data_IF_650419504865
#
_entry.id   IF_650419504865
#
_cell.length_a   1.000
_cell.length_b   1.000
_cell.length_c   1.000
_cell.angle_alpha   90.00
_cell.angle_beta   90.00
_cell.angle_gamma   90.00
#
_symmetry.space_group_name_H-M   'P 1'
#
loop_
_entity.id
_entity.type
_entity.pdbx_description
1 polymer ?
#
# COMPACT_ATOMS: atom_id res chain seq x y z
N UNK A 1 21.59 -15.96 -10.94
CA UNK A 1 20.50 -15.87 -11.23
C UNK A 1 19.05 -16.22 -10.55
N UNK A 2 19.36 -17.07 -9.40
CA UNK A 2 18.13 -17.40 -8.50
C UNK A 2 17.87 -16.49 -7.26
N UNK A 3 19.00 -14.93 -6.94
CA UNK A 3 19.37 -14.39 -5.87
C UNK A 3 18.09 -12.65 -5.64
N UNK A 4 17.54 -12.81 -6.86
CA UNK A 4 16.82 -11.83 -7.06
C UNK A 4 15.12 -12.40 -7.01
N UNK A 5 15.13 -13.69 -7.01
CA UNK A 5 13.80 -14.37 -7.29
C UNK A 5 12.65 -14.37 -6.19
N UNK A 6 13.32 -15.04 -4.83
CA UNK A 6 12.56 -15.18 -3.70
C UNK A 6 13.00 -13.76 -2.73
N UNK A 7 13.69 -12.93 -2.78
CA UNK A 7 13.79 -11.49 -1.94
C UNK A 7 12.52 -10.68 -1.76
N UNK A 8 12.51 -9.95 -2.82
CA UNK A 8 11.47 -9.34 -3.03
C UNK A 8 10.47 -10.02 -2.78
N UNK A 9 9.55 -11.42 -3.59
CA UNK A 9 8.35 -11.92 -3.03
C UNK A 9 8.29 -11.70 -1.36
N UNK A 10 9.15 -12.31 -0.90
CA UNK A 10 9.48 -12.56 0.82
C UNK A 10 9.51 -11.28 1.57
N UNK A 11 10.04 -9.79 1.50
CA UNK A 11 10.07 -8.89 1.81
C UNK A 11 8.56 -8.65 2.09
N UNK A 12 7.53 -8.57 0.72
CA UNK A 12 6.59 -8.32 1.04
C UNK A 12 5.41 -8.95 1.55
N UNK A 13 5.62 -10.48 1.38
CA UNK A 13 4.79 -11.32 2.42
C UNK A 13 5.33 -10.85 4.07
N UNK A 14 6.75 -10.77 4.43
CA UNK A 14 6.64 -9.93 5.48
C UNK A 14 5.85 -8.28 5.75
N UNK A 15 5.71 -7.83 4.91
CA UNK A 15 5.00 -6.28 5.09
C UNK A 15 4.02 -6.63 5.46
N UNK A 16 2.87 -7.66 4.99
CA UNK A 16 1.48 -8.52 4.54
C UNK A 16 1.41 -8.64 6.05
N UNK A 17 2.31 -9.51 6.62
CA UNK A 17 2.13 -10.28 8.17
C UNK A 17 2.03 -9.55 8.91
N UNK A 18 2.84 -8.37 8.81
CA UNK A 18 3.10 -7.26 9.84
C UNK A 18 1.74 -6.03 9.57
N UNK A 19 1.50 -5.95 8.71
CA UNK A 19 0.35 -5.30 8.39
C UNK A 19 -1.46 -6.05 9.35
N UNK A 20 -1.37 -7.81 8.79
CA UNK A 20 -2.30 -8.17 9.66
C UNK A 20 -2.13 -8.28 10.90
N UNK A 21 -0.95 -8.18 11.44
CA UNK A 21 -0.79 -8.36 12.49
C UNK A 21 -1.06 -7.53 13.45
N UNK A 22 -0.77 -6.03 12.72
CA UNK A 22 -1.33 -4.50 13.46
C UNK A 22 -2.01 -4.29 13.08
N UNK A 23 -3.34 -5.05 12.14
CA UNK A 23 -4.95 -4.60 12.13
C UNK A 23 -5.56 -5.62 13.18
N UNK A 24 -5.07 -7.08 13.37
CA UNK A 24 -5.59 -7.69 14.70
C UNK A 24 -5.84 -6.90 15.96
N UNK A 25 -4.66 -6.15 16.50
CA UNK A 25 -4.76 -5.21 17.49
C UNK A 25 -5.55 -4.32 17.30
N UNK A 26 -5.73 -4.10 16.15
CA UNK A 26 -7.29 -3.00 15.81
C UNK A 26 -8.55 -3.76 15.92
N UNK A 27 -8.76 -5.22 16.26
CA UNK A 27 -9.60 -6.11 16.05
C UNK A 27 -10.48 -6.29 14.80
N UNK A 28 -9.37 -5.97 13.78
CA UNK A 28 -9.23 -6.17 12.26
C UNK A 28 -8.45 -7.57 11.52
N UNK A 29 -8.50 -7.72 10.19
CA UNK A 29 -7.61 -8.60 9.56
C UNK A 29 -7.25 -8.11 7.82
N UNK A 30 -6.06 -7.90 7.66
CA UNK A 30 -5.92 -7.83 6.25
C UNK A 30 -6.50 -8.98 5.80
N UNK A 31 -7.01 -9.05 4.29
CA UNK A 31 -8.09 -9.74 3.37
C UNK A 31 -6.53 -9.79 2.17
N UNK A 32 -5.91 -10.93 1.99
CA UNK A 32 -5.55 -11.51 0.88
C UNK A 32 -6.09 -11.87 -0.11
N UNK A 33 -6.48 -11.12 -1.40
CA UNK A 33 -7.24 -11.44 -2.14
C UNK A 33 -6.10 -11.76 -3.63
N UNK A 34 -6.16 -12.94 -3.76
CA UNK A 34 -6.09 -13.87 -5.17
C UNK A 34 -6.69 -13.78 -6.44
N UNK A 35 -6.19 -13.17 -7.53
CA UNK A 35 -6.29 -13.11 -8.98
C UNK A 35 -6.05 -11.49 -8.88
N UNK A 36 -6.50 -11.15 -10.49
CA UNK A 36 -6.16 -9.78 -10.97
C UNK A 36 -7.72 -9.02 -10.38
N UNK A 37 -6.93 -7.65 -9.90
CA UNK A 37 -8.53 -6.53 -9.17
C UNK A 37 -9.50 -6.30 -10.26
N UNK A 38 -9.39 -6.37 -11.67
CA UNK A 38 -10.16 -6.48 -12.61
C UNK A 38 -11.22 -7.63 -12.45
N UNK A 39 -11.31 -8.83 -12.32
CA UNK A 39 -11.61 -9.84 -11.94
C UNK A 39 -12.59 -10.14 -10.78
N UNK A 40 -11.89 -9.44 -9.64
CA UNK A 40 -11.52 -10.25 -8.50
C UNK A 40 -12.93 -8.94 -7.30
N UNK A 41 -12.58 -7.48 -7.35
CA UNK A 41 -13.10 -6.56 -6.99
C UNK A 41 -14.34 -6.82 -7.31
N UNK A 42 -14.57 -6.38 -8.92
CA UNK A 42 -16.30 -6.62 -8.80
C UNK A 42 -17.28 -7.14 -8.47
N UNK A 43 -16.06 -8.65 -7.75
CA UNK A 43 -17.24 -10.17 -7.21
C UNK A 43 -17.37 -9.62 -5.24
N UNK A 44 -16.44 -9.14 -5.14
CA UNK A 44 -16.04 -8.90 -3.69
C UNK A 44 -17.16 -7.53 -3.23
N UNK A 45 -17.10 -6.77 -4.24
CA UNK A 45 -17.92 -5.15 -3.88
C UNK A 45 -19.43 -5.76 -3.93
N UNK A 46 -20.16 -6.59 -4.98
CA UNK A 46 -20.95 -7.23 -4.50
C UNK A 46 -21.56 -8.16 -3.61
N UNK A 47 -20.51 -9.07 -3.32
CA UNK A 47 -20.83 -9.90 -2.15
C UNK A 47 -20.63 -8.91 -0.64
N UNK A 48 -19.64 -8.29 -0.31
CA UNK A 48 -19.85 -7.46 0.81
C UNK A 48 -20.70 -6.16 1.20
N UNK A 49 -21.22 -5.56 0.25
CA UNK A 49 -22.09 -4.73 -0.11
C UNK A 49 -20.94 -3.29 0.01
N UNK A 50 -20.18 -3.62 -0.41
CA UNK A 50 -19.11 -1.98 -0.43
C UNK A 50 -19.97 -0.71 -1.19
N UNK A 51 -19.61 0.49 -0.56
CA UNK A 51 -20.26 1.60 -0.46
C UNK A 51 -18.69 2.29 -0.67
N UNK A 52 -17.79 2.41 -0.15
CA UNK A 52 -16.59 2.88 -0.58
C UNK A 52 -15.66 2.07 -0.76
N UNK A 53 -14.60 2.85 -1.64
CA UNK A 53 -13.63 1.80 -1.85
C UNK A 53 -12.50 3.49 -1.71
N UNK A 54 -11.34 3.24 -1.09
CA UNK A 54 -9.67 3.96 -0.34
C UNK A 54 -9.00 3.42 -0.69
N UNK A 55 -7.85 4.81 -1.31
CA UNK A 55 -6.25 4.06 -1.48
C UNK A 55 -5.83 5.39 -1.85
N UNK A 56 -3.95 4.71 -1.59
CA UNK A 56 -3.16 5.54 -2.25
C UNK A 56 -2.93 5.94 -3.54
N UNK A 57 -2.59 7.09 -4.10
CA UNK A 57 -2.55 7.59 -5.49
C UNK A 57 -1.13 6.95 -5.52
N UNK A 58 -0.95 5.89 -6.78
CA UNK A 58 0.05 5.92 -7.25
C UNK A 58 0.50 6.44 -8.74
N UNK A 59 1.33 7.05 -8.41
CA UNK A 59 2.12 8.12 -9.78
C UNK A 59 2.74 7.55 -10.91
N UNK A 60 2.88 6.28 -10.93
CA UNK A 60 3.56 5.89 -12.12
C UNK A 60 2.43 5.13 -12.84
N UNK A 61 3.35 5.48 -14.37
CA UNK A 61 2.06 4.99 -15.51
C UNK A 61 1.11 4.18 -15.39
N UNK A 62 1.59 3.15 -14.97
CA UNK A 62 1.02 1.79 -14.89
C UNK A 62 -0.14 2.00 -13.83
N UNK A 63 0.37 2.25 -12.78
CA UNK A 63 -0.44 2.40 -11.57
C UNK A 63 -1.68 3.73 -11.27
N UNK A 64 -1.41 5.12 -12.12
CA UNK A 64 -2.32 5.52 -13.01
C UNK A 64 -3.54 4.66 -14.30
N UNK A 65 -3.04 3.90 -15.25
CA UNK A 65 -4.18 3.69 -15.68
C UNK A 65 -4.89 2.50 -14.92
N UNK A 66 -4.37 1.41 -13.95
CA UNK A 66 -5.05 0.75 -13.39
C UNK A 66 -6.24 1.49 -12.36
N UNK A 67 -5.61 2.63 -11.73
CA UNK A 67 -6.36 3.02 -10.73
C UNK A 67 -7.62 3.62 -11.29
N UNK A 68 -7.22 4.46 -12.79
CA UNK A 68 -8.69 4.72 -13.44
C UNK A 68 -9.56 4.06 -14.09
N UNK A 69 -9.28 2.69 -14.08
CA UNK A 69 -10.01 1.70 -14.86
C UNK A 69 -10.31 1.07 -13.09
N UNK A 70 -10.78 1.03 -12.31
CA UNK A 70 -10.71 0.46 -10.70
C UNK A 70 -11.80 1.92 -10.71
N UNK A 71 -12.04 2.99 -10.62
CA UNK A 71 -12.47 4.12 -10.44
C UNK A 71 -13.36 4.21 -11.40
N UNK A 72 -13.47 3.94 -12.49
CA UNK A 72 -14.82 3.96 -13.42
C UNK A 72 -15.23 3.17 -13.41
N UNK A 73 -14.79 1.61 -12.65
CA UNK A 73 -15.58 0.23 -12.46
C UNK A 73 -16.50 0.74 -11.20
N UNK A 74 -15.96 1.11 -10.22
CA UNK A 74 -16.47 1.71 -8.80
C UNK A 74 -17.64 2.26 -9.21
N UNK A 75 -17.51 3.45 -9.96
CA UNK A 75 -18.98 4.80 -10.57
C UNK A 75 -19.95 3.86 -10.96
N UNK A 76 -19.37 2.77 -12.07
CA UNK A 76 -20.60 2.03 -12.47
C UNK A 76 -21.31 0.89 -11.35
N UNK A 77 -20.39 0.83 -10.51
CA UNK A 77 -21.27 0.30 -9.71
C UNK A 77 -22.01 1.23 -8.23
N UNK A 78 -22.01 2.34 -8.36
CA UNK A 78 -22.40 3.49 -7.44
C UNK A 78 -21.44 3.28 -6.04
N UNK A 79 -20.09 2.91 -6.19
CA UNK A 79 -19.31 3.03 -4.96
C UNK A 79 -18.35 4.24 -5.08
N UNK A 80 -18.07 5.10 -3.95
CA UNK A 80 -17.86 6.55 -3.90
C UNK A 80 -15.60 5.86 -3.94
N UNK A 81 -14.76 6.29 -3.91
CA UNK A 81 -13.54 6.49 -4.34
C UNK A 81 -12.92 7.40 -3.81
N UNK A 82 -12.39 7.12 -2.90
CA UNK A 82 -11.55 8.22 -2.41
C UNK A 82 -9.91 8.12 -2.55
N UNK A 83 -8.83 8.69 -3.04
CA UNK A 83 -7.62 8.03 -3.27
C UNK A 83 -6.80 9.66 -2.62
N UNK A 84 -5.68 9.39 -2.05
CA UNK A 84 -4.86 10.36 -1.13
C UNK A 84 -3.30 10.16 -1.54
N UNK A 85 -2.73 11.41 -1.87
CA UNK A 85 -1.19 11.28 -2.17
C UNK A 85 -0.32 11.20 -0.71
N UNK A 86 0.19 10.18 -0.21
CA UNK A 86 0.86 9.57 0.78
C UNK A 86 2.24 9.28 0.52
N UNK A 87 2.58 8.56 -1.02
CA UNK A 87 3.64 8.13 -1.53
C UNK A 87 4.85 8.88 -1.51
N UNK A 88 4.47 10.20 -1.75
CA UNK A 88 5.14 11.03 -1.93
C UNK A 88 5.30 12.27 -1.42
N UNK A 89 6.17 12.54 -1.04
CA UNK A 89 6.74 14.34 -0.22
C UNK A 89 5.22 15.34 -0.76
N UNK A 90 5.60 15.49 -2.06
CA UNK A 90 4.34 16.33 -2.77
C UNK A 90 3.57 15.67 -4.07
N UNK A 91 2.37 16.23 -4.14
CA UNK A 91 1.49 15.63 -5.32
C UNK A 91 2.79 16.45 -6.66
N UNK A 92 2.99 15.67 -7.68
CA UNK A 92 3.65 15.62 -8.51
C UNK A 92 3.49 16.77 -9.34
N UNK A 93 1.63 17.20 -10.43
CA UNK A 93 1.25 17.41 -10.56
C UNK A 93 1.37 18.96 -10.47
N UNK A 94 2.07 19.01 -8.91
CA UNK A 94 1.87 20.65 -8.30
C UNK A 94 3.36 20.90 -8.60
N UNK A 95 4.50 20.23 -8.89
CA UNK A 95 5.53 20.32 -9.17
C UNK A 95 6.15 20.78 -10.44
N UNK A 96 5.09 19.72 -11.61
CA UNK A 96 5.21 20.41 -12.95
C UNK A 96 4.54 21.48 -13.19
N UNK A 97 3.40 21.84 -12.70
CA UNK A 97 2.91 23.28 -12.86
C UNK A 97 3.50 24.60 -12.57
N UNK A 98 4.06 24.44 -11.37
CA UNK A 98 5.67 25.54 -10.69
C UNK A 98 6.43 25.29 -11.69
N UNK A 99 6.74 24.59 -12.75
CA UNK A 99 7.60 24.67 -13.67
C UNK A 99 7.27 25.10 -15.35
N UNK A 100 5.75 25.32 -15.08
CA UNK A 100 4.99 26.01 -16.37
C UNK A 100 4.87 24.75 -17.07
N UNK A 101 4.21 23.72 -16.60
CA UNK A 101 3.69 22.24 -17.20
C UNK A 101 4.44 20.93 -17.54
N UNK A 102 5.90 21.36 -17.32
CA UNK A 102 6.74 20.46 -17.71
C UNK A 102 7.40 19.81 -16.49
N UNK A 103 7.94 18.42 -16.46
CA UNK A 103 8.79 17.92 -15.58
C UNK A 103 10.23 19.05 -15.68
N UNK A 104 10.73 18.78 -14.39
CA UNK A 104 11.73 19.37 -14.30
C UNK A 104 13.34 18.55 -14.85
N UNK A 105 14.10 18.80 -15.83
CA UNK A 105 14.99 17.69 -15.54
C UNK A 105 16.44 17.11 -15.55
N UNK A 106 16.28 18.49 -14.50
CA UNK A 106 17.98 18.09 -13.60
C UNK A 106 17.34 18.39 -12.66
N UNK A 107 18.45 17.86 -11.77
CA UNK A 107 18.17 17.89 -9.63
C UNK A 107 18.50 19.44 -9.11
N UNK A 108 18.76 20.12 -10.11
CA UNK A 108 18.96 21.58 -9.80
C UNK A 108 18.01 22.09 -9.91
N UNK A 109 17.58 22.03 -10.93
CA UNK A 109 15.85 22.73 -11.16
C UNK A 109 14.49 22.15 -10.38
N UNK A 110 14.73 20.97 -10.08
CA UNK A 110 14.01 20.31 -9.26
C UNK A 110 13.66 21.16 -7.76
N UNK A 111 15.21 21.41 -7.26
CA UNK A 111 15.66 21.76 -6.17
C UNK A 111 14.78 23.02 -5.97
N UNK A 112 15.34 23.85 -7.06
CA UNK A 112 15.05 25.03 -7.26
C UNK A 112 13.86 25.15 -6.88
N UNK A 113 12.54 24.40 -7.67
CA UNK A 113 11.03 24.44 -7.17
C UNK A 113 10.15 24.05 -6.39
N UNK A 114 11.32 22.75 -5.49
CA UNK A 114 10.82 22.25 -4.20
C UNK A 114 10.71 23.82 -3.31
N UNK A 115 12.12 24.06 -3.27
CA UNK A 115 12.38 25.16 -2.31
C UNK A 115 11.46 26.22 -2.17
N UNK A 116 10.80 26.60 -3.56
CA UNK A 116 9.54 27.59 -3.16
C UNK A 116 7.97 27.19 -3.11
N UNK A 117 8.03 26.04 -3.16
CA UNK A 117 6.36 25.45 -2.82
C UNK A 117 6.88 24.99 -1.52
N UNK A 118 5.71 25.11 -0.40
CA UNK A 118 5.41 25.07 1.15
C UNK A 118 5.98 23.94 1.51
N UNK A 119 6.42 23.56 2.66
CA UNK A 119 6.63 22.45 3.27
C UNK A 119 5.58 21.18 2.82
N UNK A 120 5.99 19.76 3.37
CA UNK A 120 5.41 18.73 2.82
C UNK A 120 4.16 18.84 3.61
N UNK A 121 3.29 18.47 3.94
CA UNK A 121 2.17 18.02 4.84
C UNK A 121 2.92 16.95 6.05
N UNK A 122 2.48 17.44 7.55
CA UNK A 122 3.08 16.61 8.42
C UNK A 122 2.33 14.97 7.87
N UNK A 123 2.50 14.05 8.78
CA UNK A 123 2.38 12.83 8.34
C UNK A 123 1.06 12.53 8.96
N UNK A 124 0.01 12.14 9.05
CA UNK A 124 -1.58 11.95 9.27
C UNK A 124 -1.18 11.07 10.63
N UNK A 125 -1.86 11.24 11.74
CA UNK A 125 -1.87 10.27 13.05
C UNK A 125 -2.19 9.00 12.46
N UNK A 126 -1.91 8.62 13.75
CA UNK A 126 -1.71 6.75 13.63
C UNK A 126 -3.50 6.56 13.91
N UNK A 127 -3.75 5.21 13.46
CA UNK A 127 -5.14 5.00 13.48
C UNK A 127 -5.63 4.36 14.99
N UNK A 128 -6.33 4.67 15.64
CA UNK A 128 -7.07 4.22 16.83
C UNK A 128 -8.11 3.39 16.66
N UNK A 129 -8.00 2.48 17.70
CA UNK A 129 -9.30 2.30 18.01
C UNK A 129 -10.61 3.20 18.19
N UNK A 130 -10.01 4.76 18.73
CA UNK A 130 -10.71 5.25 18.92
C UNK A 130 -11.20 5.99 17.31
N UNK A 131 -10.35 6.34 16.36
CA UNK A 131 -10.88 6.85 15.18
C UNK A 131 -11.54 5.86 14.61
N UNK A 132 -11.54 3.97 14.32
CA UNK A 132 -12.48 3.60 13.72
C UNK A 132 -13.92 3.29 14.74
N UNK A 133 -13.67 3.74 16.07
CA UNK A 133 -15.23 3.96 16.57
C UNK A 133 -16.00 2.48 16.57
N UNK A 134 -17.13 2.77 15.14
CA UNK A 134 -17.63 1.94 15.82
C UNK A 134 -18.24 1.01 14.78
N UNK A 135 -16.83 1.17 13.42
CA UNK A 135 -17.10 0.45 12.48
C UNK A 135 -16.28 -1.05 13.11
N UNK A 136 -16.58 -2.30 12.29
CA UNK A 136 -16.51 -3.68 12.42
C UNK A 136 -15.82 -4.44 11.39
N UNK A 137 -15.39 -5.10 11.72
CA UNK A 137 -14.48 -5.93 10.20
C UNK A 137 -15.19 -7.44 10.59
N UNK A 138 -16.03 -7.58 9.71
CA UNK A 138 -16.66 -9.46 9.99
C UNK A 138 -15.41 -10.53 10.00
N UNK A 139 -15.42 -11.39 10.54
CA UNK A 139 -14.32 -11.93 11.00
C UNK A 139 -15.19 -13.37 10.77
N UNK A 140 -14.85 -14.75 9.89
CA UNK A 140 -15.37 -15.92 9.94
C UNK A 140 -14.05 -17.04 10.33
N UNK A 141 -14.68 -18.09 10.70
CA UNK A 141 -13.43 -19.23 10.99
C UNK A 141 -12.58 -19.37 10.62
N UNK A 142 -12.90 -19.49 8.84
CA UNK A 142 -12.37 -19.81 7.68
C UNK A 142 -11.42 -18.76 7.25
N UNK A 143 -11.36 -17.51 7.79
CA UNK A 143 -10.57 -16.87 7.53
C UNK A 143 -9.22 -16.77 6.50
N UNK A 144 -7.95 -17.55 7.50
CA UNK A 144 -6.68 -17.62 7.43
C UNK A 144 -6.82 -18.26 5.67
N UNK A 145 -7.77 -19.30 5.65
CA UNK A 145 -7.72 -20.18 4.60
C UNK A 145 -8.42 -19.43 3.20
N UNK A 146 -9.00 -18.69 3.54
CA UNK A 146 -9.75 -17.65 2.47
C UNK A 146 -8.62 -16.61 1.76
N UNK A 147 -8.22 -15.94 3.01
CA UNK A 147 -7.66 -14.13 2.71
C UNK A 147 -6.00 -14.30 3.80
N UNK A 148 -6.03 -15.13 4.05
CA UNK A 148 -4.32 -15.51 4.84
C UNK A 148 -3.11 -15.13 4.06
N UNK A 149 -2.53 -14.17 4.45
CA UNK A 149 -0.68 -14.10 3.36
C UNK A 149 -0.95 -15.71 2.96
N UNK A 150 -0.52 -15.54 2.32
CA UNK A 150 0.48 -16.95 1.58
C UNK A 150 1.60 -16.96 1.80
N UNK A 151 2.19 -18.35 2.37
CA UNK A 151 3.56 -18.66 2.32
C UNK A 151 4.32 -18.74 1.06
N UNK A 152 6.00 -18.54 0.99
CA UNK A 152 6.16 -18.65 -0.07
C UNK A 152 6.29 -20.00 -1.05
N UNK A 153 6.04 -21.21 0.03
CA UNK A 153 5.59 -22.52 -0.98
C UNK A 153 4.50 -22.70 -1.29
N UNK A 154 3.56 -21.74 -1.20
CA UNK A 154 1.99 -21.53 -1.66
C UNK A 154 2.24 -20.75 -3.13
N UNK A 155 2.99 -19.72 -2.79
CA UNK A 155 3.53 -19.45 -4.10
C UNK A 155 3.91 -19.85 -5.02
N UNK A 156 4.49 -20.98 -4.70
CA UNK A 156 5.85 -21.98 -5.75
C UNK A 156 7.37 -21.59 -5.38
N UNK A 157 7.68 -21.13 -4.74
CA UNK A 157 9.16 -20.51 -4.29
C UNK A 157 9.63 -21.95 -3.57
N UNK A 158 10.89 -22.34 -3.79
CA UNK A 158 11.94 -23.06 -3.17
C UNK A 158 12.16 -22.23 -2.02
N UNK A 159 11.83 -23.19 -0.54
CA UNK A 159 12.46 -22.66 0.53
C UNK A 159 13.75 -23.03 1.20
N UNK A 160 14.20 -24.34 0.86
CA UNK A 160 15.50 -24.85 1.06
C UNK A 160 16.66 -24.40 1.21
N UNK A 161 17.57 -24.03 2.05
CA UNK A 161 18.75 -23.76 2.42
C UNK A 161 18.26 -21.93 2.15
N UNK A 162 17.14 -21.12 2.14
CA UNK A 162 17.03 -19.80 2.14
C UNK A 162 17.80 -19.41 3.87
N UNK A 163 18.44 -18.35 3.39
CA UNK A 163 18.98 -17.48 4.86
C UNK A 163 18.01 -16.85 5.21
N UNK A 164 18.23 -16.24 5.91
CA UNK A 164 17.39 -15.35 6.86
C UNK A 164 17.48 -14.12 6.22
N UNK A 165 16.32 -13.65 6.27
CA UNK A 165 16.61 -12.15 5.61
C UNK A 165 17.86 -10.96 6.35
N UNK A 166 18.19 -10.58 5.31
CA UNK A 166 18.88 -9.07 5.99
C UNK A 166 17.93 -7.81 5.87
N UNK A 167 16.91 -7.92 5.25
CA UNK A 167 15.90 -7.08 4.62
C UNK A 167 14.52 -7.37 5.43
N UNK A 168 14.11 -7.08 7.10
CA UNK A 168 13.09 -7.85 6.79
C UNK A 168 11.97 -7.21 6.41
N UNK A 169 10.91 -7.28 6.11
CA UNK A 169 9.48 -6.58 5.57
C UNK A 169 9.04 -5.81 7.13
N UNK A 170 8.03 -5.02 6.47
CA UNK A 170 7.11 -4.62 7.71
C UNK A 170 7.20 -2.91 8.58
N UNK A 171 6.11 -2.51 8.59
CA UNK A 171 6.20 -1.17 9.30
C UNK A 171 6.83 -1.28 10.30
N UNK A 172 6.55 -2.20 11.25
CA UNK A 172 7.15 -2.41 12.44
C UNK A 172 8.71 -2.40 12.39
N UNK A 173 9.60 -3.34 11.59
CA UNK A 173 10.98 -3.06 11.39
C UNK A 173 11.33 -1.73 10.25
N UNK A 174 10.63 -0.86 10.11
CA UNK A 174 10.87 0.00 8.90
C UNK A 174 10.85 1.42 10.52
N UNK A 175 9.91 0.98 10.96
CA UNK A 175 9.88 2.21 12.33
C UNK A 175 11.12 1.77 13.23
N UNK A 176 11.59 1.01 13.66
CA UNK A 176 12.92 0.27 14.62
C UNK A 176 14.35 0.85 14.00
N UNK A 177 14.02 0.62 12.34
CA UNK A 177 14.96 1.39 11.61
C UNK A 177 15.25 2.64 11.55
N UNK A 178 14.20 3.50 11.10
CA UNK A 178 14.24 5.07 11.82
C UNK A 178 14.60 5.67 13.38
N UNK A 179 14.01 4.72 14.05
CA UNK A 179 14.50 5.42 14.86
C UNK A 179 15.86 5.28 15.21
N UNK A 180 16.88 3.49 15.44
CA UNK A 180 18.04 3.43 15.37
C UNK A 180 19.10 4.88 14.14
N UNK A 181 18.32 5.02 13.05
CA UNK A 181 18.83 5.60 11.92
C UNK A 181 19.18 7.31 12.80
N UNK A 182 17.93 7.79 13.72
CA UNK A 182 18.12 9.18 14.13
C UNK A 182 18.96 9.42 15.37
N UNK A 183 18.91 7.75 15.41
CA UNK A 183 20.08 7.92 17.50
C UNK A 183 22.14 8.28 16.87
N UNK A 184 21.97 8.12 15.77
CA UNK A 184 23.37 8.50 14.71
C UNK A 184 23.42 10.07 14.83
#
# INVERSE_FOLDING_TARGET
FSFLFTHLPRFLLQCLEDLDRNLRQLNSRLFVIRGQPADALPKLFKEWGTTCLTFEEDPEPFGKVRDHNISEMCKELNIDVISAVSHTLYKLERIIEKNNGRAPLTYNQFQAIIASMDAPPQPEPAITLAAIGRAVTPQCDDHDDKYGVPTLEELGFETEGLKPPIWVGGETEALARLERHLER
#
